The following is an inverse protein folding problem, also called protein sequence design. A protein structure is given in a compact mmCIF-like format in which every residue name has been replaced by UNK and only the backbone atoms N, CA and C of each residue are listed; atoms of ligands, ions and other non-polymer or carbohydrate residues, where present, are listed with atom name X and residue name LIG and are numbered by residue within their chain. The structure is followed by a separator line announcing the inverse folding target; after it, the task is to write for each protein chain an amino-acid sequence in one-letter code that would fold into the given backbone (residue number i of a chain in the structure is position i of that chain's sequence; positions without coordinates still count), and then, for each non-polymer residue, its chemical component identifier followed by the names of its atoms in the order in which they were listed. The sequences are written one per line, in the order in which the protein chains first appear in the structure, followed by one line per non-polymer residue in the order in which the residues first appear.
data_IF_535626689942
#
_entry.id   IF_535626689942
#
_cell.length_a   1.000
_cell.length_b   1.000
_cell.length_c   1.000
_cell.angle_alpha   90.00
_cell.angle_beta   90.00
_cell.angle_gamma   90.00
#
_symmetry.space_group_name_H-M   'P 1'
#
loop_
_entity.id
_entity.type
_entity.pdbx_description
1 polymer ?
#
# COMPACT_ATOMS: atom_id res chain seq x y z
N UNK A 1 -0.39 14.43 27.38
CA UNK A 1 -1.31 13.11 28.07
C UNK A 1 -0.58 11.62 27.43
N UNK A 2 -0.14 10.53 28.44
CA UNK A 2 0.90 9.97 27.88
C UNK A 2 -0.56 8.48 27.58
N UNK A 3 -0.04 7.57 26.39
CA UNK A 3 -0.85 6.25 25.85
C UNK A 3 -0.56 5.25 27.17
N UNK A 4 -1.11 4.38 27.53
CA UNK A 4 -0.74 3.20 27.86
C UNK A 4 -0.09 2.03 27.31
N UNK A 5 0.73 1.02 27.50
CA UNK A 5 1.56 0.36 26.68
C UNK A 5 0.20 -0.78 25.84
N UNK A 6 -0.88 -1.01 26.38
CA UNK A 6 -1.27 -2.22 25.45
C UNK A 6 -2.53 -1.40 24.35
N UNK A 7 -2.63 -0.16 24.58
CA UNK A 7 -3.32 0.52 23.65
C UNK A 7 -2.39 1.27 22.43
N UNK A 8 -1.11 1.40 22.87
CA UNK A 8 -0.10 1.99 22.08
C UNK A 8 0.00 0.66 21.11
N UNK A 9 0.71 -0.64 21.63
CA UNK A 9 0.56 -1.60 21.10
C UNK A 9 -0.06 -1.86 20.19
N UNK A 10 -1.62 -1.76 20.48
CA UNK A 10 -2.42 -2.33 20.09
C UNK A 10 -2.99 -1.76 18.19
N UNK A 11 -2.51 -0.11 18.69
CA UNK A 11 -2.89 0.65 17.68
C UNK A 11 -1.54 0.72 16.64
N UNK A 12 -0.14 0.63 17.28
CA UNK A 12 0.79 0.35 16.20
C UNK A 12 0.79 -0.71 15.75
N UNK A 13 0.33 -1.78 16.11
CA UNK A 13 0.19 -2.96 15.20
C UNK A 13 -0.78 -3.15 13.33
N UNK A 14 -2.00 -2.05 14.50
CA UNK A 14 -3.04 -1.74 13.51
C UNK A 14 -2.64 -0.90 12.32
N UNK A 15 -1.42 -0.17 12.38
CA UNK A 15 -0.90 0.95 12.00
C UNK A 15 -0.21 0.66 10.73
N UNK A 16 1.05 -0.64 11.28
CA UNK A 16 1.46 -1.55 10.47
C UNK A 16 0.86 -1.88 9.34
N UNK A 17 -0.35 -2.42 9.64
CA UNK A 17 -0.89 -3.50 8.62
C UNK A 17 -1.54 -2.48 7.74
N UNK A 18 -2.10 -1.10 7.90
CA UNK A 18 -2.47 0.36 7.61
C UNK A 18 -1.61 -0.03 6.19
N UNK A 19 -0.17 0.75 6.51
CA UNK A 19 0.72 1.57 5.81
C UNK A 19 0.96 0.33 4.52
N UNK A 20 0.79 -1.03 4.97
CA UNK A 20 1.61 -2.15 4.15
C UNK A 20 -0.10 -2.13 3.15
N UNK A 21 -0.80 -2.24 3.52
CA UNK A 21 -2.33 -2.10 2.55
C UNK A 21 -2.26 -1.09 2.04
N UNK A 22 -1.95 0.18 2.47
CA UNK A 22 -1.85 1.53 1.79
C UNK A 22 -0.89 1.43 0.71
N UNK A 23 0.23 0.80 0.80
CA UNK A 23 1.46 0.73 -0.21
C UNK A 23 0.90 -0.28 -1.61
N UNK A 24 0.04 -1.46 -1.20
CA UNK A 24 -0.30 -2.21 -1.95
C UNK A 24 -1.60 -1.40 -2.80
N UNK A 25 -2.63 -0.68 -2.31
CA UNK A 25 -3.47 -0.04 -2.74
C UNK A 25 -2.69 1.44 -3.90
N UNK A 26 -1.83 1.72 -3.30
CA UNK A 26 -1.05 2.59 -4.07
C UNK A 26 -0.53 1.98 -5.44
N UNK A 27 0.50 1.22 -5.39
CA UNK A 27 0.78 -0.04 -6.59
C UNK A 27 -0.39 -0.37 -7.44
N UNK A 28 -1.40 -0.83 -6.96
CA UNK A 28 -2.24 -1.24 -7.84
C UNK A 28 -3.48 -0.54 -8.41
N UNK A 29 -3.78 0.74 -7.86
CA UNK A 29 -4.16 1.67 -8.73
C UNK A 29 -2.97 2.40 -9.88
N UNK A 30 -1.73 2.66 -9.62
CA UNK A 30 -0.62 3.31 -10.63
C UNK A 30 -0.39 2.36 -12.14
N UNK A 31 -0.15 1.26 -11.15
CA UNK A 31 0.00 0.09 -12.16
C UNK A 31 -1.40 -0.09 -12.94
N UNK A 32 -2.75 -0.15 -12.48
CA UNK A 32 -3.75 -0.03 -13.46
C UNK A 32 -4.01 1.05 -14.13
N UNK A 33 -4.32 2.34 -13.39
CA UNK A 33 -4.40 3.77 -14.59
C UNK A 33 -3.14 3.74 -15.73
N UNK A 34 -1.92 2.85 -15.59
CA UNK A 34 -0.75 3.03 -16.26
C UNK A 34 -1.00 2.50 -17.79
N UNK A 35 -2.03 1.52 -17.63
CA UNK A 35 -2.21 0.06 -18.37
C UNK A 35 -2.87 1.08 -19.84
N UNK A 36 -4.02 2.16 -19.09
CA UNK A 36 -4.83 3.09 -19.90
C UNK A 36 -4.03 4.74 -20.12
N UNK A 37 -3.11 5.14 -19.71
CA UNK A 37 -2.48 6.08 -19.55
C UNK A 37 -1.07 6.22 -20.65
N UNK A 38 -0.55 5.09 -20.20
CA UNK A 38 1.00 4.49 -21.20
C UNK A 38 1.73 5.51 -21.22
N UNK A 39 1.87 6.52 -19.82
CA UNK A 39 2.65 7.37 -19.57
C UNK A 39 3.54 6.66 -18.05
N UNK A 40 5.27 6.60 -18.16
CA UNK A 40 5.67 6.53 -17.27
C UNK A 40 5.27 7.43 -15.49
N UNK A 41 5.98 6.93 -15.00
CA UNK A 41 5.47 7.60 -13.66
C UNK A 41 6.61 8.32 -13.52
N UNK A 42 6.06 9.85 -12.45
CA UNK A 42 6.89 11.01 -12.49
C UNK A 42 8.05 10.87 -11.48
N UNK A 43 8.98 11.40 -11.77
CA UNK A 43 10.35 11.11 -10.87
C UNK A 43 9.80 11.74 -9.61
N UNK A 44 10.69 10.64 -8.46
CA UNK A 44 10.07 10.68 -6.90
C UNK A 44 9.02 10.07 -6.49
N UNK A 45 8.44 9.70 -7.69
CA UNK A 45 7.03 8.46 -7.32
C UNK A 45 8.11 7.30 -6.79
N UNK A 46 7.74 6.14 -5.86
CA UNK A 46 8.63 5.21 -5.89
C UNK A 46 7.55 4.09 -6.71
N UNK A 47 8.23 4.36 -7.18
CA UNK A 47 8.07 2.56 -8.48
C UNK A 47 7.45 1.81 -7.92
N UNK A 48 6.04 0.83 -8.37
CA UNK A 48 6.02 -0.48 -7.74
C UNK A 48 7.04 -1.47 -8.02
N UNK A 49 7.07 -2.36 -6.87
CA UNK A 49 8.63 -4.01 -7.20
C UNK A 49 7.53 -4.73 -7.78
N UNK A 50 6.12 -4.64 -7.65
CA UNK A 50 5.03 -5.47 -7.91
C UNK A 50 4.94 -5.30 -9.46
N UNK A 51 4.51 -6.35 -10.16
CA UNK A 51 3.32 -6.24 -12.07
C UNK A 51 1.94 -5.86 -11.67
N UNK A 52 1.08 -5.81 -12.82
CA UNK A 52 -0.32 -5.38 -12.56
C UNK A 52 -0.54 -6.74 -12.15
N UNK A 53 -0.53 -7.93 -11.93
CA UNK A 53 -0.77 -9.22 -12.37
C UNK A 53 -0.58 -9.90 -10.95
N UNK A 54 0.77 -9.65 -10.25
CA UNK A 54 0.50 -10.22 -8.72
C UNK A 54 -0.18 -8.97 -8.05
N UNK A 55 -0.26 -7.64 -8.11
CA UNK A 55 -0.81 -7.05 -7.32
C UNK A 55 -2.67 -7.71 -7.34
N UNK A 56 -3.18 -8.17 -8.77
CA UNK A 56 -4.54 -8.22 -8.81
C UNK A 56 -4.68 -9.67 -8.21
N UNK A 57 -3.43 -10.64 -7.45
CA UNK A 57 -3.15 -12.31 -6.62
C UNK A 57 -3.72 -12.06 -5.64
N UNK A 58 -3.34 -10.38 -4.82
CA UNK A 58 -3.82 -10.37 -3.56
C UNK A 58 -5.11 -10.05 -3.02
N UNK A 59 -4.97 -11.05 -1.64
CA UNK A 59 -6.49 -10.91 -0.86
C UNK A 59 -5.73 -10.12 -0.11
N UNK A 60 -6.27 -8.56 0.13
CA UNK A 60 -6.07 -7.80 1.38
C UNK A 60 -7.10 -8.22 2.41
N UNK A 61 -6.36 -8.42 3.91
CA UNK A 61 -6.61 -8.90 5.10
C UNK A 61 -8.46 -8.90 5.42
N UNK A 62 -8.32 -9.91 5.73
CA UNK A 62 -10.20 -9.87 6.43
C UNK A 62 -10.11 -9.35 7.88
#
# INVERSE_FOLDING_TARGET
RSIDAQRHTAIASKLAIQERDAAWWRDACLLYFQTFSKRPFPAGVETSRKTLDEVKAVKISE
#
